data_IF_413883545319
#
_entry.id   IF_413883545319
#
_cell.length_a   1.000
_cell.length_b   1.000
_cell.length_c   1.000
_cell.angle_alpha   90.00
_cell.angle_beta   90.00
_cell.angle_gamma   90.00
#
_symmetry.space_group_name_H-M   'P 1'
#
loop_
_entity.id
_entity.type
_entity.pdbx_description
1 polymer ?
#
# COMPACT_ATOMS: atom_id res chain seq x y z
N UNK A 1 -0.18 -8.16 23.30
CA UNK A 1 0.46 -9.48 21.99
C UNK A 1 -0.46 -9.98 20.84
N UNK A 2 -1.56 -9.40 21.39
CA UNK A 2 -2.88 -10.17 20.03
C UNK A 2 -3.09 -9.61 18.97
N UNK A 3 -2.73 -8.43 18.43
CA UNK A 3 -2.33 -7.86 17.52
C UNK A 3 -1.65 -8.57 16.17
N UNK A 4 -0.49 -9.03 16.02
CA UNK A 4 0.27 -10.15 15.63
C UNK A 4 -0.60 -11.43 15.47
N UNK A 5 -1.35 -12.21 16.01
CA UNK A 5 -2.14 -13.18 16.48
C UNK A 5 -3.26 -13.03 15.37
N UNK A 6 -3.85 -12.06 15.59
CA UNK A 6 -4.99 -11.96 14.77
C UNK A 6 -4.60 -11.46 13.16
N UNK A 7 -3.63 -10.72 12.77
CA UNK A 7 -3.30 -10.57 11.80
C UNK A 7 -2.63 -11.48 10.66
N UNK A 8 -2.16 -12.56 11.57
CA UNK A 8 -1.56 -13.94 11.01
C UNK A 8 -2.61 -14.73 10.66
N UNK A 9 -3.84 -14.95 11.41
CA UNK A 9 -4.95 -15.55 11.26
C UNK A 9 -5.68 -14.98 10.24
N UNK A 10 -5.91 -13.60 9.97
CA UNK A 10 -6.30 -12.69 9.05
C UNK A 10 -5.68 -12.95 7.76
N UNK A 11 -4.60 -12.92 7.70
CA UNK A 11 -3.48 -13.94 6.32
C UNK A 11 -3.75 -14.79 5.75
N UNK A 12 -4.41 -15.75 6.39
CA UNK A 12 -4.82 -17.42 6.11
C UNK A 12 -5.80 -17.38 5.16
N UNK A 13 -7.03 -16.55 5.67
CA UNK A 13 -7.85 -16.20 4.47
C UNK A 13 -8.01 -15.56 3.98
N UNK A 14 -6.84 -15.04 3.51
CA UNK A 14 -6.94 -13.59 2.28
C UNK A 14 -6.50 -14.36 0.95
N UNK A 15 -7.19 -14.19 -0.07
CA UNK A 15 -7.39 -14.57 -1.27
C UNK A 15 -6.91 -13.24 -2.34
N UNK A 16 -5.92 -13.57 -3.68
CA UNK A 16 -5.42 -12.85 -4.04
C UNK A 16 -4.15 -12.42 -4.50
N UNK A 17 -3.53 -11.27 -5.14
CA UNK A 17 -2.54 -10.35 -5.59
C UNK A 17 -2.40 -9.63 -4.33
N UNK A 18 -3.43 -8.43 -3.58
CA UNK A 18 -3.22 -7.54 -2.96
C UNK A 18 -3.89 -7.38 -1.86
N UNK A 19 -3.66 -7.11 -0.85
CA UNK A 19 -4.50 -6.81 0.48
C UNK A 19 -6.03 -6.78 0.48
N UNK A 20 -7.21 -7.50 1.08
CA UNK A 20 -8.34 -6.56 0.89
C UNK A 20 -8.39 -5.11 1.01
N UNK A 21 -7.78 -4.70 2.04
CA UNK A 21 -8.37 -3.18 2.47
C UNK A 21 -7.78 -2.33 1.38
N UNK A 22 -6.39 -2.72 0.62
CA UNK A 22 -5.68 -2.20 -0.47
C UNK A 22 -6.61 -1.91 -1.92
N UNK A 23 -7.06 -2.95 -2.08
CA UNK A 23 -8.19 -3.63 -3.22
C UNK A 23 -9.54 -2.52 -2.80
N UNK A 24 -9.98 -2.37 -1.73
CA UNK A 24 -11.47 -1.55 -1.66
C UNK A 24 -10.72 0.01 -1.87
N UNK A 25 -9.59 0.41 -1.10
CA UNK A 25 -8.60 1.86 -1.49
C UNK A 25 -8.77 2.01 -3.02
N UNK A 26 -7.90 1.19 -3.75
CA UNK A 26 -7.85 1.07 -5.19
C UNK A 26 -9.22 1.44 -6.00
N UNK A 27 -10.06 0.41 -5.86
CA UNK A 27 -11.20 0.31 -6.38
C UNK A 27 -11.84 1.83 -6.28
N UNK A 28 -12.40 2.22 -5.19
CA UNK A 28 -12.41 3.44 -4.67
C UNK A 28 -11.56 4.70 -5.83
N UNK A 29 -10.37 4.76 -5.55
CA UNK A 29 -9.51 5.32 -6.62
C UNK A 29 -10.06 5.56 -8.27
N UNK A 30 -9.72 3.85 -8.41
CA UNK A 30 -10.66 3.86 -10.05
C UNK A 30 -12.27 4.59 -10.14
N UNK A 31 -13.10 4.53 -9.01
CA UNK A 31 -14.88 5.13 -8.99
C UNK A 31 -14.47 6.23 -9.60
N UNK A 32 -13.75 7.06 -8.52
CA UNK A 32 -13.47 8.87 -8.56
C UNK A 32 -12.77 9.23 -9.63
N UNK A 33 -11.92 7.74 -10.51
CA UNK A 33 -11.36 8.12 -11.56
C UNK A 33 -12.35 8.76 -12.34
N UNK A 34 -13.30 8.36 -12.96
CA UNK A 34 -14.37 8.74 -14.38
C UNK A 34 -14.85 10.40 -14.20
N UNK A 35 -14.09 10.95 -13.02
CA UNK A 35 -14.64 12.30 -12.95
C UNK A 35 -13.61 13.00 -13.03
N UNK A 36 -12.24 12.62 -13.58
CA UNK A 36 -11.20 13.31 -14.22
C UNK A 36 -11.01 12.79 -15.89
N UNK A 37 -10.25 13.85 -16.47
CA UNK A 37 -10.00 13.86 -17.82
C UNK A 37 -8.56 13.92 -18.83
N UNK A 38 -8.17 12.58 -19.09
CA UNK A 38 -6.93 12.96 -19.47
C UNK A 38 -6.37 13.22 -20.53
N UNK A 39 -5.50 14.17 -20.94
CA UNK A 39 -4.79 14.45 -22.20
C UNK A 39 -3.68 14.34 -22.52
N UNK A 40 -2.69 13.00 -23.31
CA UNK A 40 -1.21 12.54 -23.31
C UNK A 40 -0.69 13.33 -23.67
N UNK A 41 0.88 13.70 -22.76
CA UNK A 41 1.86 14.79 -23.27
C UNK A 41 2.87 14.22 -24.07
N UNK A 42 2.83 12.83 -24.33
CA UNK A 42 3.67 11.48 -24.35
C UNK A 42 5.25 11.10 -23.60
N UNK A 43 5.93 10.02 -23.63
CA UNK A 43 6.53 9.38 -22.77
C UNK A 43 5.72 9.16 -21.63
N UNK A 44 4.71 8.65 -21.47
CA UNK A 44 4.25 8.11 -20.36
C UNK A 44 3.57 9.27 -19.22
N UNK A 45 3.61 10.66 -19.96
CA UNK A 45 3.00 11.70 -19.07
C UNK A 45 1.93 12.14 -19.97
N UNK A 46 1.17 12.85 -18.30
CA UNK A 46 -0.16 13.24 -18.80
C UNK A 46 -0.45 14.19 -18.18
N UNK A 47 -1.27 15.09 -18.67
CA UNK A 47 -2.13 16.66 -18.39
C UNK A 47 -3.65 15.83 -18.10
N UNK A 48 -3.86 15.42 -16.69
CA UNK A 48 -5.07 15.30 -16.10
C UNK A 48 -6.09 16.56 -15.19
N UNK A 49 -7.35 16.58 -15.94
CA UNK A 49 -7.93 17.46 -15.53
C UNK A 49 -9.10 16.94 -14.62
N UNK A 50 -8.95 16.94 -13.25
CA UNK A 50 -10.12 16.99 -12.18
C UNK A 50 -10.99 17.39 -11.67
N UNK A 51 -11.82 17.25 -11.06
CA UNK A 51 -13.14 17.65 -10.39
C UNK A 51 -12.40 19.34 -9.63
N UNK A 52 -11.04 19.28 -8.99
CA UNK A 52 -10.54 20.68 -8.01
C UNK A 52 -9.62 21.36 -9.02
N UNK A 53 -9.01 20.75 -9.81
CA UNK A 53 -8.06 21.27 -10.44
C UNK A 53 -7.57 20.81 -11.65
N UNK A 54 -5.69 20.90 -11.96
CA UNK A 54 -5.17 20.13 -13.13
C UNK A 54 -3.97 19.35 -12.40
N UNK A 55 -3.89 17.99 -13.14
CA UNK A 55 -2.59 17.51 -12.37
C UNK A 55 -1.76 16.91 -13.59
N UNK A 56 -0.42 16.98 -13.21
CA UNK A 56 0.57 16.09 -13.90
C UNK A 56 0.61 14.89 -13.38
N UNK A 57 0.64 13.65 -14.71
CA UNK A 57 1.05 11.87 -13.96
C UNK A 57 1.88 11.79 -15.08
N UNK A 58 3.03 11.08 -14.22
CA UNK A 58 3.70 10.07 -14.58
C UNK A 58 3.66 9.01 -14.60
N UNK A 59 3.08 8.10 -15.21
CA UNK A 59 2.54 6.43 -14.80
C UNK A 59 3.52 5.62 -14.52
N UNK A 60 5.00 5.91 -15.57
CA UNK A 60 6.36 5.34 -15.18
C UNK A 60 6.71 5.18 -14.14
N UNK A 61 6.96 6.81 -13.64
CA UNK A 61 7.53 6.92 -12.19
C UNK A 61 6.66 6.71 -11.46
N UNK A 62 5.40 6.55 -11.29
CA UNK A 62 4.20 6.22 -10.43
C UNK A 62 3.98 7.54 -9.52
N UNK A 63 3.78 8.17 -10.27
CA UNK A 63 3.72 10.07 -9.94
C UNK A 63 2.37 10.46 -10.15
N UNK A 64 2.24 11.59 -9.42
CA UNK A 64 1.22 12.11 -9.65
C UNK A 64 1.42 13.79 -8.82
N UNK A 65 1.10 15.01 -9.01
CA UNK A 65 1.36 15.97 -8.82
C UNK A 65 0.43 16.39 -7.16
N UNK A 66 -0.69 15.63 -7.13
CA UNK A 66 -1.55 15.20 -5.76
C UNK A 66 -0.57 14.93 -4.77
N UNK A 67 0.53 13.78 -5.02
CA UNK A 67 1.17 13.32 -3.95
C UNK A 67 0.58 12.29 -3.57
N UNK A 68 -0.57 11.90 -4.31
CA UNK A 68 -0.84 10.92 -2.73
C UNK A 68 -0.59 9.29 -3.43
N UNK A 69 0.44 9.12 -4.49
CA UNK A 69 0.71 8.18 -5.23
C UNK A 69 2.05 7.69 -4.42
N UNK A 70 2.96 9.11 -4.75
CA UNK A 70 3.98 8.84 -4.05
C UNK A 70 3.95 8.55 -2.25
N UNK A 71 3.28 9.00 -1.91
CA UNK A 71 3.02 8.93 -0.16
C UNK A 71 2.42 7.42 0.13
N UNK A 72 1.17 6.67 -1.06
CA UNK A 72 0.89 6.01 -0.65
C UNK A 72 1.26 4.46 -0.96
N UNK A 73 2.12 4.55 -2.24
CA UNK A 73 2.38 3.41 -3.24
C UNK A 73 1.00 2.72 -3.92
N UNK A 74 0.09 3.55 -4.18
CA UNK A 74 -1.17 3.22 -4.52
C UNK A 74 -1.98 4.20 -5.44
N UNK A 75 -2.30 4.10 -6.82
CA UNK A 75 -2.78 5.15 -7.74
C UNK A 75 -3.77 5.68 -7.51
N UNK A 76 -3.19 7.42 -7.31
CA UNK A 76 -4.77 7.96 -6.74
C UNK A 76 -5.38 8.18 -7.63
N UNK A 77 -7.13 8.87 -8.21
CA UNK A 77 -7.96 8.89 -8.81
C UNK A 77 -7.20 9.08 -10.48
N UNK A 78 -6.58 10.29 -10.26
CA UNK A 78 -5.41 10.59 -12.00
C UNK A 78 -4.61 9.37 -12.57
N UNK A 79 -3.95 9.31 -11.66
CA UNK A 79 -3.11 8.24 -12.05
C UNK A 79 -4.01 6.91 -12.64
N UNK A 80 -4.97 6.34 -12.00
CA UNK A 80 -6.14 5.08 -11.56
C UNK A 80 -6.78 5.73 -13.53
N UNK A 81 -7.03 7.17 -13.42
CA UNK A 81 -7.13 7.87 -15.46
C UNK A 81 -6.21 7.39 -16.59
N UNK A 82 -5.15 7.42 -16.17
CA UNK A 82 -4.27 7.45 -16.93
C UNK A 82 -4.25 6.08 -17.35
N UNK A 83 -3.71 5.04 -16.19
CA UNK A 83 -3.18 3.73 -16.34
C UNK A 83 -5.18 2.82 -17.32
N UNK A 84 -5.97 3.90 -17.20
CA UNK A 84 -7.12 3.63 -17.74
C UNK A 84 -7.01 3.49 -19.14
N UNK A 85 -6.19 4.96 -19.72
CA UNK A 85 -5.97 5.58 -20.89
C UNK A 85 -5.20 4.81 -21.56
N UNK A 86 -3.96 4.01 -20.80
CA UNK A 86 -3.00 3.01 -21.52
C UNK A 86 -3.37 1.52 -21.66
N UNK A 87 -5.06 0.70 -20.55
CA UNK A 87 -5.07 0.02 -20.58
C UNK A 87 -4.31 -0.80 -20.15
N UNK A 88 -3.94 -0.44 -19.04
CA UNK A 88 -3.06 -1.11 -17.76
C UNK A 88 -3.68 -1.04 -17.12
N UNK A 89 -3.69 -2.23 -15.83
CA UNK A 89 -4.55 -2.91 -15.08
C UNK A 89 -4.13 -2.10 -13.94
N UNK A 90 -4.61 -1.10 -12.97
CA UNK A 90 -4.22 -0.41 -11.91
C UNK A 90 -3.47 -1.59 -10.86
N UNK A 91 -3.61 -2.93 -10.91
CA UNK A 91 -2.92 -3.34 -9.41
C UNK A 91 -1.73 -3.71 -9.95
N UNK A 92 -1.05 -3.83 -10.95
CA UNK A 92 -0.08 -4.40 -11.67
C UNK A 92 0.99 -2.82 -11.01
N UNK A 93 0.56 -1.98 -10.83
CA UNK A 93 1.33 -0.92 -10.05
C UNK A 93 1.00 -0.54 -8.95
N UNK A 94 0.36 -1.13 -8.07
CA UNK A 94 0.27 -1.22 -6.50
C UNK A 94 1.72 -1.40 -5.91
N UNK A 95 2.07 -1.14 -5.08
CA UNK A 95 3.65 -1.28 -4.22
C UNK A 95 3.44 -2.51 -3.77
N UNK A 96 4.40 -3.42 -4.20
CA UNK A 96 4.91 -4.49 -3.54
C UNK A 96 4.59 -4.78 -1.67
N UNK A 97 4.75 -4.13 -1.47
CA UNK A 97 4.67 -3.87 0.15
C UNK A 97 2.78 -4.28 0.78
N UNK A 98 2.14 -3.92 -0.26
CA UNK A 98 0.67 -4.42 -0.40
C UNK A 98 0.36 -5.95 -0.73
N UNK A 99 0.96 -6.57 -0.84
CA UNK A 99 0.96 -7.90 -1.51
C UNK A 99 0.32 -8.58 -0.76
N UNK A 100 -0.27 -9.47 -0.71
CA UNK A 100 -0.71 -10.64 0.48
C UNK A 100 0.45 -11.31 0.72
N UNK A 101 1.58 -11.79 0.12
CA UNK A 101 2.92 -11.91 0.56
C UNK A 101 3.62 -11.76 1.10
N UNK A 102 3.62 -10.24 0.92
CA UNK A 102 4.60 -9.18 1.80
C UNK A 102 4.03 -9.21 3.04
N UNK A 103 2.55 -9.13 3.27
CA UNK A 103 1.83 -9.16 4.46
C UNK A 103 2.16 -10.56 5.05
N UNK A 104 1.56 -11.52 4.64
CA UNK A 104 2.05 -13.04 4.96
C UNK A 104 3.49 -13.26 5.55
N UNK A 105 4.41 -12.56 4.91
CA UNK A 105 5.96 -12.74 5.34
C UNK A 105 5.83 -11.64 7.00
N UNK A 106 5.15 -10.66 7.22
CA UNK A 106 5.21 -9.63 8.13
C UNK A 106 4.54 -10.36 9.14
N UNK A 107 3.45 -11.36 9.09
CA UNK A 107 2.84 -11.47 9.85
C UNK A 107 2.86 -13.07 10.13
N UNK A 108 3.08 -13.67 9.62
CA UNK A 108 3.40 -15.28 9.71
C UNK A 108 4.12 -16.12 10.87
N UNK A 109 5.07 -14.80 11.55
CA UNK A 109 6.18 -15.45 12.82
C UNK A 109 4.96 -15.46 13.56
N UNK A 110 5.51 -16.19 14.32
CA UNK A 110 4.55 -16.41 16.29
C UNK A 110 5.87 -15.34 16.78
N UNK A 111 5.51 -14.09 18.14
CA UNK A 111 6.32 -13.75 19.10
C UNK A 111 5.73 -14.39 19.87
N UNK A 112 6.88 -14.91 20.54
CA UNK A 112 6.93 -15.88 21.52
C UNK A 112 6.74 -14.96 22.88
N UNK A 113 5.68 -15.25 23.50
CA UNK A 113 5.77 -14.63 25.16
C UNK A 113 7.21 -14.73 25.65
N UNK A 114 7.33 -13.86 26.55
CA UNK A 114 7.92 -13.80 27.20
C UNK A 114 8.27 -14.15 28.48
N UNK A 115 9.03 -15.22 29.11
CA UNK A 115 8.57 -15.93 30.71
C UNK A 115 8.36 -14.82 31.45
N UNK A 116 8.21 -15.20 32.97
CA UNK A 116 8.01 -14.56 34.16
C UNK A 116 9.46 -13.85 34.67
N UNK A 117 9.40 -12.56 34.51
CA UNK A 117 11.06 -12.02 35.09
C UNK A 117 11.58 -12.54 35.67
N UNK A 118 10.71 -12.94 37.00
CA UNK A 118 11.27 -13.60 37.71
C UNK A 118 11.98 -15.12 37.83
N UNK A 119 11.97 -15.57 36.74
CA UNK A 119 12.63 -16.94 36.02
C UNK A 119 13.89 -16.58 35.09
N UNK A 120 14.11 -15.30 34.82
CA UNK A 120 15.05 -14.75 34.07
C UNK A 120 16.49 -15.03 34.15
N UNK A 121 17.37 -15.63 33.62
CA UNK A 121 18.78 -15.50 33.58
C UNK A 121 19.60 -14.12 34.34
N UNK A 122 19.77 -14.02 35.31
CA UNK A 122 20.55 -12.90 35.80
C UNK A 122 21.69 -12.88 34.66
N UNK A 123 21.97 -11.60 33.77
CA UNK A 123 22.92 -11.20 32.79
C UNK A 123 24.12 -10.61 34.19
N UNK A 124 25.31 -10.32 33.50
CA UNK A 124 26.15 -9.20 34.16
C UNK A 124 26.22 -7.49 33.66
N UNK A 125 24.87 -7.95 32.90
CA UNK A 125 24.77 -6.13 32.27
C UNK A 125 25.02 -5.05 33.06
N UNK A 126 25.29 -3.71 32.62
CA UNK A 126 25.47 -2.73 33.44
C UNK A 126 23.89 -2.58 34.46
N UNK A 127 24.02 -1.92 35.70
CA UNK A 127 23.07 -1.65 36.37
C UNK A 127 22.10 -0.56 34.81
N UNK A 128 20.36 -1.31 35.07
CA UNK A 128 19.74 -0.43 34.32
C UNK A 128 19.70 1.15 34.78
N UNK A 129 19.92 1.66 34.55
CA UNK A 129 19.81 3.26 35.06
C UNK A 129 18.42 4.17 35.13
N UNK A 130 18.12 4.68 36.43
CA UNK A 130 16.57 5.18 36.42
C UNK A 130 16.29 6.39 35.14
#
# INVERSE_FOLDING_TARGET
MTRFYSKNVEAEEMCGSICPKIRKKLNKNIDMSNNCTTLPAGQHIFHVKGMIGEYEVNIQKEECSCRAWQLSGIPCRHGAECLRYERIKPEVVVNKCYSIGAFKAAYGKVIMPCSDPRVWPRTNGPPVAP
#
